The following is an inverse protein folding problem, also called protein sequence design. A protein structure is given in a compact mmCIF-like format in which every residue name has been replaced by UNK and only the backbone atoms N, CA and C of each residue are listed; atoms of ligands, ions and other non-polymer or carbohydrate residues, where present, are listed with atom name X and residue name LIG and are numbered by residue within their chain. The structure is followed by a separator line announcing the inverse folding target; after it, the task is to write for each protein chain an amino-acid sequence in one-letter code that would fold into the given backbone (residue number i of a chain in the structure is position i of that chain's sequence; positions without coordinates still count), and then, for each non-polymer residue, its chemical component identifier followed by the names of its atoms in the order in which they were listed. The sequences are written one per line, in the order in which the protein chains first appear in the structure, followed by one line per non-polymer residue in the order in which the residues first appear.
data_IF_108066528510
#
_entry.id   IF_108066528510
#
_cell.length_a   1.000
_cell.length_b   1.000
_cell.length_c   1.000
_cell.angle_alpha   90.00
_cell.angle_beta   90.00
_cell.angle_gamma   90.00
#
_symmetry.space_group_name_H-M   'P 1'
#
loop_
_entity.id
_entity.type
_entity.pdbx_description
1 polymer ?
#
# COMPACT_ATOMS: atom_id res chain seq x y z
N UNK A 1 6.12 18.83 19.57
CA UNK A 1 5.61 17.95 18.69
C UNK A 1 4.09 17.95 18.75
N UNK A 2 3.52 18.12 18.06
CA UNK A 2 2.05 17.74 17.86
C UNK A 2 1.57 17.13 18.70
N UNK A 3 0.71 17.51 19.84
CA UNK A 3 0.33 16.89 21.46
C UNK A 3 -0.54 15.51 21.12
N UNK A 4 -1.22 15.35 19.80
CA UNK A 4 -1.64 14.02 19.41
C UNK A 4 -0.21 12.68 19.40
N UNK A 5 0.37 13.22 18.54
CA UNK A 5 1.71 11.97 18.34
C UNK A 5 2.01 11.37 19.65
N UNK A 6 2.44 11.71 20.26
CA UNK A 6 2.99 11.17 21.64
C UNK A 6 1.97 10.52 22.51
N UNK A 7 0.74 10.44 22.44
CA UNK A 7 -0.72 9.48 22.47
C UNK A 7 -0.51 8.79 21.63
N UNK A 8 -0.45 8.53 21.01
CA UNK A 8 -0.61 7.62 19.43
C UNK A 8 0.83 6.65 20.00
N UNK A 9 2.11 7.28 20.52
CA UNK A 9 3.61 6.48 20.76
C UNK A 9 2.87 5.49 21.65
N UNK A 10 2.23 6.30 22.65
CA UNK A 10 2.30 5.61 24.36
C UNK A 10 0.94 4.56 24.07
N UNK A 11 0.16 4.66 23.47
CA UNK A 11 -1.07 3.94 22.91
C UNK A 11 -0.21 2.34 22.10
N UNK A 12 0.83 2.64 21.85
CA UNK A 12 1.88 1.45 20.86
C UNK A 12 2.41 1.04 21.87
N UNK A 13 2.83 1.64 22.74
CA UNK A 13 3.91 1.22 24.26
C UNK A 13 2.66 -0.01 24.75
N UNK A 14 1.33 0.54 25.08
CA UNK A 14 0.77 -0.28 25.94
C UNK A 14 -0.05 -1.70 25.19
N UNK A 15 -0.03 -1.62 24.10
CA UNK A 15 -0.53 -2.23 23.06
C UNK A 15 0.61 -3.55 22.70
N UNK A 16 1.90 -2.74 22.94
CA UNK A 16 3.25 -3.86 23.14
C UNK A 16 3.00 -4.68 24.32
N UNK A 17 2.72 -4.22 25.37
CA UNK A 17 2.89 -5.14 26.65
C UNK A 17 1.36 -6.03 26.79
N UNK A 18 0.31 -5.39 25.58
CA UNK A 18 -0.73 -6.29 26.05
C UNK A 18 -0.99 -7.09 24.81
N UNK A 19 -0.42 -6.86 23.55
CA UNK A 19 -0.52 -7.56 22.31
C UNK A 19 0.56 -8.59 21.69
N UNK A 20 1.93 -8.15 22.65
CA UNK A 20 3.04 -9.26 21.70
C UNK A 20 3.02 -10.30 22.92
N UNK A 21 3.43 -11.33 22.20
CA UNK A 21 3.36 -12.85 23.27
C UNK A 21 5.33 -12.96 22.95
N UNK A 22 5.65 -12.80 21.88
CA UNK A 22 7.38 -13.18 21.52
C UNK A 22 7.96 -12.58 21.03
N UNK A 23 9.19 -12.20 21.24
CA UNK A 23 10.51 -11.65 20.40
C UNK A 23 11.71 -12.31 20.65
N UNK A 24 12.15 -12.22 19.53
CA UNK A 24 13.32 -13.83 18.97
C UNK A 24 14.48 -12.27 18.23
N UNK A 25 15.34 -12.44 18.74
CA UNK A 25 16.83 -11.93 18.11
C UNK A 25 17.24 -13.15 16.85
N UNK A 26 17.11 -12.27 15.61
CA UNK A 26 17.57 -12.91 14.52
C UNK A 26 18.85 -12.71 13.95
N UNK A 27 19.18 -11.58 14.31
CA UNK A 27 20.77 -11.17 13.94
C UNK A 27 22.08 -11.20 14.66
N UNK A 28 22.87 -11.15 14.81
CA UNK A 28 24.12 -11.28 15.60
C UNK A 28 24.45 -10.05 16.45
N UNK A 29 23.78 -9.09 16.80
CA UNK A 29 24.15 -7.94 17.82
C UNK A 29 22.98 -8.29 18.61
N UNK A 30 23.29 -7.88 20.19
CA UNK A 30 22.24 -8.14 21.21
C UNK A 30 21.32 -6.84 20.41
N UNK A 31 21.54 -5.46 20.37
CA UNK A 31 20.51 -4.41 20.19
C UNK A 31 20.20 -4.56 19.08
N UNK A 32 21.16 -4.00 18.30
CA UNK A 32 21.07 -3.14 16.95
C UNK A 32 20.69 -4.61 15.91
N UNK A 33 19.54 -4.93 16.08
CA UNK A 33 19.73 -6.15 15.35
C UNK A 33 17.85 -6.26 14.55
N UNK A 34 18.05 -7.26 13.66
CA UNK A 34 17.00 -8.01 13.05
C UNK A 34 15.96 -9.07 14.38
N UNK A 35 14.73 -8.39 14.78
CA UNK A 35 13.89 -9.38 15.71
C UNK A 35 12.50 -10.36 15.16
N UNK A 36 12.36 -10.88 15.38
CA UNK A 36 11.59 -11.84 14.81
C UNK A 36 10.13 -11.12 16.03
N UNK A 37 9.17 -10.51 16.03
CA UNK A 37 8.22 -10.04 16.79
C UNK A 37 6.71 -11.04 16.30
N UNK A 38 6.34 -11.57 17.82
CA UNK A 38 4.58 -12.46 17.08
C UNK A 38 3.59 -12.06 18.42
N UNK A 39 2.64 -11.75 17.54
CA UNK A 39 1.44 -11.26 18.09
C UNK A 39 0.52 -12.22 18.37
N UNK A 40 -0.44 -11.94 19.31
CA UNK A 40 -1.79 -13.04 20.14
C UNK A 40 -2.34 -13.37 18.85
N UNK A 41 -2.55 -12.71 17.08
CA UNK A 41 -3.38 -13.05 16.18
C UNK A 41 -2.30 -14.02 15.34
N UNK A 42 -1.66 -14.65 16.25
CA UNK A 42 -0.84 -15.61 15.26
C UNK A 42 0.49 -14.95 14.01
N UNK A 43 0.14 -13.54 14.19
CA UNK A 43 1.03 -12.82 12.99
C UNK A 43 2.47 -12.97 13.60
N UNK A 44 3.54 -12.83 12.79
CA UNK A 44 4.94 -12.18 12.79
C UNK A 44 5.14 -11.28 11.89
N UNK A 45 6.46 -10.66 12.26
CA UNK A 45 6.98 -9.43 11.34
C UNK A 45 8.32 -9.01 12.06
N UNK A 46 8.96 -8.83 11.06
CA UNK A 46 10.48 -8.28 11.76
C UNK A 46 10.00 -6.87 11.51
N UNK A 47 11.08 -6.80 12.60
CA UNK A 47 11.99 -5.28 13.41
C UNK A 47 13.15 -5.42 13.15
N UNK A 48 13.28 -3.61 12.86
CA UNK A 48 15.03 -4.33 12.75
C UNK A 48 15.66 -2.46 13.39
N UNK A 49 16.40 -2.41 14.55
CA UNK A 49 16.58 -1.96 15.58
C UNK A 49 18.12 -1.13 15.24
N UNK A 50 17.83 0.35 15.22
CA UNK A 50 19.03 1.12 14.50
C UNK A 50 19.06 2.56 15.68
N UNK A 51 18.19 2.33 16.23
CA UNK A 51 18.33 3.62 17.51
C UNK A 51 17.53 2.89 18.71
N UNK A 52 17.64 2.72 20.11
CA UNK A 52 17.27 3.05 21.44
C UNK A 52 16.38 4.31 21.36
N UNK A 53 16.46 5.31 21.18
CA UNK A 53 15.66 6.58 21.58
C UNK A 53 15.24 7.42 19.92
N UNK A 54 15.73 7.10 19.31
CA UNK A 54 15.31 7.91 18.31
C UNK A 54 14.04 7.00 17.43
N UNK A 55 13.13 7.51 16.48
CA UNK A 55 12.10 6.87 15.80
C UNK A 55 12.97 6.22 14.36
N UNK A 56 14.05 5.73 14.27
CA UNK A 56 14.55 5.53 13.09
C UNK A 56 14.34 4.10 12.62
N UNK A 57 14.02 3.25 14.03
CA UNK A 57 14.01 1.67 13.57
C UNK A 57 13.01 1.79 12.80
N UNK A 58 12.92 0.16 12.27
CA UNK A 58 11.70 -0.27 11.04
C UNK A 58 11.15 -1.27 11.52
N UNK A 59 9.88 -1.62 10.57
CA UNK A 59 8.90 -2.71 10.98
C UNK A 59 8.58 -2.85 9.49
N UNK A 60 8.00 -4.63 9.60
CA UNK A 60 7.46 -4.64 8.34
C UNK A 60 6.04 -4.96 8.47
N UNK A 61 5.48 -4.65 9.32
CA UNK A 61 4.00 -4.67 9.50
C UNK A 61 3.11 -3.72 9.20
N UNK A 62 1.85 -4.16 8.98
CA UNK A 62 0.75 -2.99 8.00
C UNK A 62 0.81 -1.52 8.53
N UNK A 63 0.79 -1.37 10.07
CA UNK A 63 0.38 -0.25 11.07
C UNK A 63 1.67 0.40 10.83
N UNK A 64 3.20 0.44 11.05
CA UNK A 64 4.16 1.00 10.39
C UNK A 64 4.19 1.31 9.02
N UNK A 65 3.90 0.57 8.22
CA UNK A 65 4.10 1.36 6.67
C UNK A 65 3.26 2.31 6.27
N UNK A 66 2.33 2.22 7.18
CA UNK A 66 0.51 3.43 7.18
C UNK A 66 0.71 4.65 8.27
N UNK A 67 1.56 4.76 9.22
CA UNK A 67 0.49 5.37 10.37
C UNK A 67 1.74 6.64 10.20
N UNK A 68 2.68 6.69 9.86
CA UNK A 68 3.87 7.86 9.80
C UNK A 68 4.11 8.90 10.98
N UNK A 69 4.38 7.76 12.05
CA UNK A 69 4.91 8.07 13.46
C UNK A 69 6.22 7.67 13.71
N UNK A 70 7.00 6.86 12.66
CA UNK A 70 8.23 6.38 12.49
C UNK A 70 8.23 4.95 13.89
N UNK A 71 7.17 4.52 14.75
CA UNK A 71 7.28 3.11 15.39
C UNK A 71 5.82 2.54 15.32
N UNK A 72 5.88 1.34 15.97
CA UNK A 72 4.58 0.55 15.87
C UNK A 72 4.87 -0.10 16.72
N UNK A 73 3.02 -0.65 17.45
CA UNK A 73 3.84 -1.76 18.77
C UNK A 73 4.70 -2.51 18.86
N UNK A 74 5.08 -3.32 17.78
CA UNK A 74 6.38 -4.42 18.06
C UNK A 74 7.58 -3.78 17.87
N UNK A 75 7.67 -2.46 17.24
CA UNK A 75 9.38 -1.75 17.55
C UNK A 75 9.06 -1.12 19.17
N UNK A 76 8.36 -0.58 20.00
CA UNK A 76 8.17 -0.51 21.17
C UNK A 76 8.43 -1.59 22.06
N UNK A 77 7.58 -3.15 21.49
CA UNK A 77 7.86 -4.36 22.39
C UNK A 77 9.41 -4.15 22.43
N UNK A 78 9.75 -4.59 21.34
CA UNK A 78 11.60 -4.61 21.35
C UNK A 78 11.91 -3.81 22.22
N UNK A 79 11.76 -2.58 21.62
CA UNK A 79 12.46 -1.78 22.31
C UNK A 79 12.40 -1.55 24.23
N UNK A 80 11.50 -2.10 25.18
CA UNK A 80 10.99 -2.26 26.29
C UNK A 80 11.59 -3.99 26.82
N UNK A 81 11.36 -4.87 25.90
CA UNK A 81 12.54 -6.23 26.20
C UNK A 81 13.88 -5.88 26.04
N UNK A 82 14.41 -5.19 25.12
CA UNK A 82 16.13 -4.99 25.23
C UNK A 82 16.36 -4.24 26.97
N UNK A 83 15.64 -3.33 26.86
CA UNK A 83 15.52 -2.18 28.12
C UNK A 83 15.67 -3.28 29.62
N UNK A 84 14.49 -4.37 29.42
CA UNK A 84 14.12 -5.26 30.36
C UNK A 84 15.83 -5.58 30.41
N UNK A 85 15.84 -6.68 29.38
CA UNK A 85 16.55 -7.44 29.05
C UNK A 85 18.37 -7.37 29.82
N UNK A 86 18.82 -6.20 29.02
CA UNK A 86 19.97 -5.60 29.26
C UNK A 86 20.28 -4.41 30.52
N UNK A 87 19.52 -4.27 31.40
CA UNK A 87 19.15 -2.97 32.07
C UNK A 87 20.81 -2.24 32.27
N UNK A 88 21.39 -3.10 32.96
CA UNK A 88 22.86 -2.67 33.38
C UNK A 88 23.81 -2.89 32.60
N UNK A 89 23.55 -3.50 31.21
CA UNK A 89 24.53 -3.58 30.44
C UNK A 89 24.35 -2.35 28.81
N UNK A 90 23.22 -1.67 29.14
CA UNK A 90 22.85 -1.32 27.59
C UNK A 90 23.41 -0.19 27.11
N UNK A 91 24.28 0.70 28.05
CA UNK A 91 24.81 1.64 27.70
C UNK A 91 26.10 0.94 26.84
N UNK A 92 26.68 -0.13 27.34
CA UNK A 92 27.79 -1.04 27.42
C UNK A 92 27.93 -1.14 25.39
N UNK A 93 26.52 -2.08 25.41
CA UNK A 93 26.07 -2.58 24.50
C UNK A 93 25.56 -1.45 23.16
N UNK A 94 25.44 -0.40 23.61
CA UNK A 94 24.60 0.28 22.86
C UNK A 94 26.02 1.80 21.83
N UNK A 95 27.11 0.79 23.03
CA UNK A 95 28.71 1.59 22.22
C UNK A 95 29.21 0.64 20.50
N UNK A 96 28.38 -0.74 21.01
CA UNK A 96 29.15 -1.45 20.17
C UNK A 96 28.59 -1.99 18.96
N UNK A 97 28.49 -0.85 18.08
CA UNK A 97 27.53 -0.68 16.83
C UNK A 97 28.53 -1.66 15.73
N UNK A 98 27.56 -2.15 15.34
CA UNK A 98 27.48 -3.38 13.87
C UNK A 98 28.92 -2.45 13.15
N UNK A 99 29.89 -2.86 12.38
CA UNK A 99 30.35 -2.20 11.31
C UNK A 99 29.97 -1.72 10.12
N UNK A 100 29.26 -2.12 9.37
CA UNK A 100 28.17 -2.00 8.25
C UNK A 100 27.42 -0.89 8.79
N UNK A 101 27.00 0.16 7.75
CA UNK A 101 25.22 0.57 7.53
C UNK A 101 25.05 0.05 6.58
N UNK A 102 23.40 0.30 6.83
CA UNK A 102 22.10 0.25 5.79
C UNK A 102 21.35 1.22 5.51
N UNK A 103 21.38 1.28 4.16
CA UNK A 103 20.37 2.12 3.54
C UNK A 103 18.83 1.48 3.74
N UNK A 104 18.07 2.55 4.41
CA UNK A 104 16.45 1.96 4.74
C UNK A 104 15.58 2.98 4.43
N UNK A 105 14.37 2.86 4.46
CA UNK A 105 13.51 3.37 4.08
C UNK A 105 12.53 3.82 5.95
N UNK A 106 12.51 5.16 5.48
CA UNK A 106 11.85 5.83 7.06
C UNK A 106 10.94 5.64 7.17
N UNK A 107 9.47 5.29 7.81
CA UNK A 107 8.08 6.10 7.42
C UNK A 107 7.88 7.41 9.03
N UNK A 108 8.20 7.94 8.52
CA UNK A 108 7.85 9.65 9.25
C UNK A 108 7.11 9.96 8.38
N UNK A 109 6.88 11.49 9.22
CA UNK A 109 5.52 12.43 8.83
C UNK A 109 5.83 12.79 6.96
N UNK A 110 6.76 12.31 6.34
CA UNK A 110 7.41 12.12 4.81
C UNK A 110 8.14 10.63 4.69
N UNK A 111 7.60 10.04 3.94
CA UNK A 111 8.44 8.55 3.59
C UNK A 111 10.09 9.38 2.98
N UNK A 112 10.90 8.91 3.83
CA UNK A 112 12.53 9.28 3.54
C UNK A 112 13.47 7.77 3.29
N UNK A 113 14.32 7.99 2.25
CA UNK A 113 15.40 6.91 2.18
C UNK A 113 16.64 7.61 2.89
N UNK A 114 17.28 6.62 3.84
CA UNK A 114 18.20 7.40 4.97
C UNK A 114 19.00 6.43 5.24
N UNK A 115 20.32 6.82 5.59
CA UNK A 115 21.18 6.17 5.87
C UNK A 115 21.83 5.76 7.31
N UNK A 116 21.89 4.69 7.67
CA UNK A 116 22.59 4.39 8.97
C UNK A 116 23.51 5.41 9.72
N UNK A 117 23.33 5.81 11.01
CA UNK A 117 24.34 6.81 11.55
C UNK A 117 24.97 6.17 12.26
N UNK A 118 26.42 6.15 13.05
CA UNK A 118 27.36 6.96 12.17
C UNK A 118 27.79 5.98 11.14
N UNK A 119 28.56 7.03 10.01
CA UNK A 119 28.70 5.97 8.47
C UNK A 119 30.39 5.33 8.92
N UNK A 120 30.38 4.14 7.98
CA UNK A 120 31.73 3.20 8.51
C UNK A 120 33.08 4.44 8.17
N UNK A 121 33.50 4.32 8.92
CA UNK A 121 35.00 4.97 9.44
C UNK A 121 35.88 4.92 7.96
N UNK A 122 35.51 3.98 6.82
CA UNK A 122 36.38 4.23 5.75
C UNK A 122 36.28 5.37 4.80
N UNK A 123 37.22 6.48 4.76
CA UNK A 123 37.58 7.29 4.21
C UNK A 123 36.63 7.17 2.37
N UNK A 124 36.97 6.05 1.80
CA UNK A 124 36.24 5.70 0.74
C UNK A 124 34.41 5.95 0.45
N UNK A 125 33.95 5.15 1.75
CA UNK A 125 32.67 4.71 1.45
C UNK A 125 32.12 5.92 2.17
N UNK A 126 32.95 6.81 3.53
CA UNK A 126 31.78 7.84 4.12
C UNK A 126 32.55 8.61 2.53
N UNK A 127 33.06 9.46 1.93
CA UNK A 127 33.55 10.58 0.79
C UNK A 127 31.84 10.45 0.09
N UNK A 128 31.57 8.85 -0.58
CA UNK A 128 30.75 8.26 -1.52
C UNK A 128 29.28 9.10 -0.76
N UNK A 129 28.75 8.14 -0.05
CA UNK A 129 28.07 8.61 1.33
C UNK A 129 27.48 9.65 1.29
N UNK A 130 28.32 10.81 1.83
CA UNK A 130 28.42 11.79 2.09
C UNK A 130 27.84 13.03 0.68
N UNK A 131 27.66 12.68 -0.14
CA UNK A 131 27.59 12.91 -1.95
C UNK A 131 26.16 12.78 -2.03
N UNK A 132 25.29 11.56 -1.13
CA UNK A 132 24.17 11.07 -1.80
C UNK A 132 23.15 11.37 -0.06
N UNK A 133 23.67 11.73 1.03
CA UNK A 133 22.92 11.94 2.40
C UNK A 133 23.33 13.03 2.98
N UNK A 134 22.61 13.74 3.36
CA UNK A 134 22.82 15.03 4.39
C UNK A 134 23.53 14.65 5.94
N UNK A 135 23.49 15.33 6.73
CA UNK A 135 24.25 15.32 8.01
C UNK A 135 23.32 14.27 8.80
N UNK A 136 22.30 14.54 8.66
CA UNK A 136 21.02 13.65 9.44
C UNK A 136 21.01 12.34 8.82
N UNK A 137 21.28 11.73 7.72
CA UNK A 137 21.51 10.74 6.82
C UNK A 137 20.13 10.90 5.97
N UNK A 138 19.54 11.98 5.45
CA UNK A 138 18.72 11.99 4.55
C UNK A 138 19.27 12.13 3.33
N UNK A 139 18.51 10.91 2.14
CA UNK A 139 18.98 11.19 0.96
C UNK A 139 18.33 12.24 0.46
N UNK A 140 19.79 13.01 -0.85
CA UNK A 140 19.56 14.28 -0.91
C UNK A 140 18.63 14.05 -2.38
N UNK A 141 18.44 14.82 -2.50
CA UNK A 141 17.28 14.97 -4.20
C UNK A 141 16.44 13.44 -4.34
N UNK A 142 16.02 13.16 -5.43
CA UNK A 142 15.06 12.54 -6.19
C UNK A 142 15.62 11.55 -5.95
N UNK A 143 14.79 10.18 -5.07
CA UNK A 143 15.18 8.83 -5.08
C UNK A 143 15.42 8.05 -6.27
N UNK A 144 14.83 8.53 -7.33
CA UNK A 144 14.53 7.62 -8.64
C UNK A 144 16.03 7.92 -9.33
N UNK A 145 16.51 9.18 -9.37
CA UNK A 145 18.06 9.51 -9.70
C UNK A 145 19.45 9.37 -8.52
N UNK A 146 18.95 9.54 -7.56
CA UNK A 146 20.08 9.44 -6.69
C UNK A 146 20.24 8.08 -6.21
N UNK A 147 19.36 6.64 -6.45
CA UNK A 147 19.84 5.74 -5.82
C UNK A 147 20.39 4.62 -7.11
N UNK A 148 19.70 4.80 -8.20
CA UNK A 148 20.49 4.14 -9.56
C UNK A 148 21.97 4.81 -9.52
N UNK A 149 22.45 5.94 -9.22
CA UNK A 149 23.55 6.52 -9.20
C UNK A 149 24.53 6.46 -8.13
N UNK A 150 23.94 5.83 -6.92
CA UNK A 150 24.43 5.40 -5.66
C UNK A 150 24.63 3.95 -5.80
N UNK A 151 23.75 3.38 -5.85
CA UNK A 151 23.99 2.08 -6.45
C UNK A 151 25.33 1.20 -7.34
N UNK A 152 25.20 1.89 -8.50
CA UNK A 152 26.19 2.23 -9.74
C UNK A 152 27.90 3.04 -9.12
N UNK A 153 27.52 3.76 -8.13
CA UNK A 153 29.21 3.96 -7.64
C UNK A 153 29.31 3.21 -6.45
N UNK A 154 28.78 2.44 -5.80
CA UNK A 154 28.92 1.41 -4.72
C UNK A 154 29.41 0.26 -5.92
N UNK A 155 28.77 0.16 -6.48
CA UNK A 155 29.74 -1.40 -7.62
C UNK A 155 31.04 -1.33 -8.11
N UNK A 156 31.36 0.07 -8.27
CA UNK A 156 32.61 0.53 -8.21
C UNK A 156 33.70 0.36 -6.97
N UNK A 157 33.11 0.15 -5.85
CA UNK A 157 34.32 0.26 -4.56
C UNK A 157 34.80 -1.33 -4.16
N UNK A 158 36.23 -1.60 -3.94
CA UNK A 158 36.77 -3.16 -3.50
C UNK A 158 35.36 -3.60 -2.73
N UNK A 159 35.20 -5.21 -3.10
CA UNK A 159 34.66 -6.28 -2.33
C UNK A 159 34.38 -5.84 -0.99
N UNK A 160 35.24 -5.46 -0.08
CA UNK A 160 35.66 -5.63 0.98
C UNK A 160 35.06 -3.89 1.18
N UNK A 161 35.02 -3.00 1.11
CA UNK A 161 34.24 -1.48 0.70
C UNK A 161 32.82 -1.47 0.86
N UNK A 162 32.42 -2.44 -0.35
CA UNK A 162 31.19 -2.53 -0.90
C UNK A 162 30.72 -3.47 0.15
N UNK A 163 30.83 -4.42 0.85
CA UNK A 163 30.14 -5.20 2.19
C UNK A 163 30.03 -4.09 3.27
N UNK A 164 30.29 -3.18 3.39
CA UNK A 164 29.95 -2.19 4.28
C UNK A 164 28.69 -1.58 3.98
N UNK A 165 28.34 -1.63 2.99
CA UNK A 165 27.06 -0.81 3.15
C UNK A 165 25.80 -1.80 2.38
N UNK A 166 24.64 -1.60 2.58
CA UNK A 166 23.56 -2.59 2.84
C UNK A 166 22.53 -2.14 1.75
N UNK A 167 21.59 -1.93 0.70
CA UNK A 167 20.74 -1.06 0.08
C UNK A 167 19.73 -2.24 1.20
N UNK A 168 18.84 -2.05 1.95
CA UNK A 168 17.17 -2.33 2.44
C UNK A 168 16.69 -3.25 1.63
N UNK A 169 15.61 -4.02 1.85
CA UNK A 169 14.79 -4.49 0.68
C UNK A 169 13.35 -3.25 0.15
N UNK A 170 12.98 -2.74 1.18
CA UNK A 170 12.08 -1.90 1.39
C UNK A 170 12.33 -0.28 0.53
N UNK A 171 13.66 -0.17 0.35
CA UNK A 171 14.31 0.97 -0.23
C UNK A 171 14.39 0.58 -1.60
N UNK A 172 14.43 -0.94 -1.93
CA UNK A 172 14.23 -1.17 -3.67
C UNK A 172 12.63 -0.85 -3.76
N UNK A 173 12.01 -2.02 -2.59
CA UNK A 173 10.32 -2.08 -3.65
C UNK A 173 10.03 -0.24 -3.56
N UNK A 174 10.67 0.81 -3.01
CA UNK A 174 10.05 1.93 -3.09
C UNK A 174 10.49 2.56 -4.52
N UNK A 175 11.86 2.52 -4.76
CA UNK A 175 12.09 2.47 -5.79
C UNK A 175 11.94 2.55 -7.46
N UNK A 176 11.24 0.60 -7.21
CA UNK A 176 10.15 0.09 -7.92
C UNK A 176 9.09 0.38 -8.18
N UNK A 177 8.35 1.01 -7.37
CA UNK A 177 7.37 1.86 -7.03
C UNK A 177 7.47 3.15 -7.95
N UNK A 178 8.37 4.18 -7.49
CA UNK A 178 8.67 5.09 -8.37
C UNK A 178 9.06 5.09 -9.83
N UNK A 179 9.74 4.08 -9.81
CA UNK A 179 9.75 3.59 -11.48
C UNK A 179 8.89 3.66 -12.23
N UNK A 180 8.29 2.41 -11.69
CA UNK A 180 6.53 2.14 -12.36
C UNK A 180 5.71 3.35 -12.60
N UNK A 181 5.57 3.92 -11.42
CA UNK A 181 4.61 5.44 -11.41
C UNK A 181 5.40 6.07 -13.21
N UNK A 182 6.63 6.69 -12.74
CA UNK A 182 7.20 7.26 -13.92
C UNK A 182 6.93 6.48 -15.28
N UNK A 183 7.21 5.24 -15.54
CA UNK A 183 6.90 4.73 -16.57
C UNK A 183 5.27 4.56 -17.28
N UNK A 184 4.37 4.62 -16.11
CA UNK A 184 2.83 4.95 -16.80
C UNK A 184 2.81 5.75 -17.05
N UNK A 185 3.41 6.86 -16.64
CA UNK A 185 3.11 8.26 -17.01
C UNK A 185 3.78 8.23 -18.33
N UNK A 186 4.98 7.92 -18.35
CA UNK A 186 5.60 8.22 -19.90
C UNK A 186 4.49 7.32 -21.05
N UNK A 187 4.23 6.09 -20.55
CA UNK A 187 3.45 5.22 -21.56
C UNK A 187 2.30 5.92 -21.68
N UNK A 188 1.71 6.80 -20.79
CA UNK A 188 0.02 7.61 -21.04
C UNK A 188 0.57 8.85 -22.20
N UNK A 189 1.31 9.12 -21.96
CA UNK A 189 2.22 10.01 -23.10
C UNK A 189 2.15 9.57 -24.23
N UNK A 190 2.98 8.86 -24.47
CA UNK A 190 3.30 8.09 -25.52
C UNK A 190 1.36 7.33 -26.35
N UNK A 191 1.04 7.07 -24.94
CA UNK A 191 -0.24 6.27 -26.19
C UNK A 191 -0.88 7.17 -26.68
N UNK A 192 -0.98 8.55 -26.24
CA UNK A 192 -1.94 9.52 -26.53
C UNK A 192 -1.27 10.49 -27.73
N UNK A 193 -0.04 10.01 -27.59
CA UNK A 193 0.86 10.59 -29.13
C UNK A 193 0.51 9.94 -30.23
N UNK A 194 0.63 8.46 -30.27
CA UNK A 194 -0.20 7.50 -30.89
C UNK A 194 -1.83 7.71 -31.79
N UNK A 195 -2.42 7.99 -31.01
CA UNK A 195 -3.94 8.16 -31.08
C UNK A 195 -4.24 9.31 -31.98
N UNK A 196 -3.09 10.57 -31.88
CA UNK A 196 -3.02 11.75 -32.27
C UNK A 196 -2.61 11.42 -33.63
N UNK A 197 -1.41 10.74 -34.02
CA UNK A 197 -0.95 10.08 -35.42
C UNK A 197 -1.63 9.32 -35.61
N UNK A 198 -3.19 8.62 -35.05
CA UNK A 198 -4.04 7.80 -35.56
C UNK A 198 -3.30 6.04 -36.26
N UNK A 199 -2.11 6.20 -35.11
CA UNK A 199 -1.71 4.81 -34.74
C UNK A 199 -2.46 3.61 -34.12
N UNK A 200 -3.04 4.75 -33.21
CA UNK A 200 -3.97 4.16 -32.41
C UNK A 200 -5.06 4.82 -32.02
N UNK A 201 -6.59 3.69 -31.48
CA UNK A 201 -7.38 4.05 -31.47
C UNK A 201 -8.37 3.34 -30.13
N UNK A 202 -9.07 4.07 -29.76
CA UNK A 202 -9.65 4.09 -28.47
C UNK A 202 -11.07 3.09 -28.31
N UNK A 203 -10.99 2.36 -29.89
CA UNK A 203 -11.93 1.52 -30.21
C UNK A 203 -11.69 0.11 -29.82
N UNK A 204 -11.95 -0.30 -28.74
CA UNK A 204 -11.88 -1.90 -28.35
C UNK A 204 -12.81 -2.20 -28.04
N UNK A 205 -14.26 -1.62 -27.90
CA UNK A 205 -15.32 -1.63 -27.75
C UNK A 205 -16.06 -1.96 -29.31
N UNK A 206 -16.98 -2.72 -29.09
CA UNK A 206 -18.26 -2.85 -30.35
C UNK A 206 -19.00 -1.95 -30.37
N UNK A 207 -18.49 -0.78 -29.87
CA UNK A 207 -19.22 0.68 -29.92
C UNK A 207 -18.31 1.44 -29.21
N UNK A 208 -18.70 2.86 -30.32
CA UNK A 208 -17.67 4.11 -29.61
C UNK A 208 -17.86 4.66 -28.27
N UNK A 209 -17.23 4.95 -27.64
CA UNK A 209 -17.02 5.63 -26.20
C UNK A 209 -17.52 7.53 -26.32
N UNK A 210 -18.19 7.84 -25.91
CA UNK A 210 -18.37 9.14 -25.61
C UNK A 210 -16.54 9.82 -25.05
N UNK A 211 -16.37 11.20 -25.84
CA UNK A 211 -15.07 11.29 -25.60
C UNK A 211 -14.98 11.61 -23.68
N UNK A 212 -16.00 12.01 -22.79
CA UNK A 212 -15.82 12.03 -21.63
C UNK A 212 -15.67 10.30 -20.75
N UNK A 213 -16.09 9.55 -21.54
CA UNK A 213 -15.89 7.74 -21.52
C UNK A 213 -14.68 7.58 -21.90
N UNK A 214 -13.78 8.01 -22.84
CA UNK A 214 -12.51 7.73 -23.34
C UNK A 214 -11.53 8.57 -22.12
N UNK A 215 -12.02 9.35 -21.60
CA UNK A 215 -11.27 10.46 -20.17
C UNK A 215 -11.25 9.31 -19.38
N UNK A 216 -12.60 8.73 -19.14
CA UNK A 216 -12.35 8.14 -17.83
C UNK A 216 -11.92 6.66 -17.65
N UNK A 217 -12.36 5.95 -19.00
CA UNK A 217 -11.12 4.84 -19.29
C UNK A 217 -10.05 5.11 -19.36
N UNK A 218 -9.17 5.86 -19.60
CA UNK A 218 -7.77 6.37 -19.72
C UNK A 218 -7.62 7.31 -18.45
N UNK A 219 -8.20 7.36 -17.40
CA UNK A 219 -8.01 7.95 -16.06
C UNK A 219 -8.00 6.18 -15.33
N UNK A 220 -8.90 5.18 -15.50
CA UNK A 220 -8.31 3.81 -15.37
C UNK A 220 -7.17 2.86 -15.78
N UNK A 221 -6.57 3.26 -16.65
CA UNK A 221 -5.56 2.60 -17.42
C UNK A 221 -4.34 2.93 -16.70
N UNK A 222 -4.40 4.09 -16.75
CA UNK A 222 -2.96 4.82 -16.23
C UNK A 222 -2.84 5.05 -14.98
N UNK A 223 -4.23 5.16 -13.99
CA UNK A 223 -4.11 5.26 -12.77
C UNK A 223 -3.60 4.03 -12.16
N UNK A 224 -3.68 2.78 -12.81
CA UNK A 224 -3.59 1.38 -12.40
C UNK A 224 -4.80 0.91 -11.13
N UNK A 225 -4.46 1.61 -10.00
CA UNK A 225 -5.52 1.76 -9.17
C UNK A 225 -6.31 3.26 -8.77
N UNK A 226 -7.34 3.20 -9.12
CA UNK A 226 -7.84 4.07 -9.15
C UNK A 226 -9.54 4.06 -9.07
N UNK A 227 -10.31 5.60 -8.57
CA UNK A 227 -11.50 5.47 -8.47
C UNK A 227 -11.96 6.73 -9.61
N UNK A 228 -13.15 6.16 -10.12
CA UNK A 228 -14.20 6.52 -11.31
C UNK A 228 -15.38 7.06 -10.25
N UNK A 229 -15.01 8.12 -9.90
CA UNK A 229 -16.60 8.88 -9.22
C UNK A 229 -17.43 9.52 -9.67
N UNK A 230 -17.73 9.40 -10.98
CA UNK A 230 -18.52 10.10 -12.13
C UNK A 230 -20.30 9.86 -11.74
N UNK A 231 -21.11 10.81 -12.23
CA UNK A 231 -22.43 11.07 -12.25
C UNK A 231 -22.90 9.04 -12.32
N UNK A 232 -24.28 9.16 -10.94
CA UNK A 232 -25.10 8.26 -12.08
C UNK A 232 -25.71 8.02 -13.42
N UNK A 233 -25.70 7.68 -14.03
CA UNK A 233 -26.03 7.03 -15.48
C UNK A 233 -25.04 7.64 -16.70
N UNK A 234 -23.43 7.96 -16.42
CA UNK A 234 -22.66 8.28 -17.21
C UNK A 234 -22.28 7.17 -17.92
N UNK A 235 -22.23 5.99 -17.06
CA UNK A 235 -21.55 4.57 -17.97
C UNK A 235 -20.37 4.81 -17.22
N UNK A 236 -20.53 4.50 -16.04
CA UNK A 236 -19.02 3.98 -15.42
C UNK A 236 -18.95 2.34 -15.68
N UNK A 237 -19.84 1.82 -15.89
CA UNK A 237 -19.67 0.34 -16.07
C UNK A 237 -18.91 0.21 -17.67
N UNK A 238 -19.51 0.92 -18.91
CA UNK A 238 -18.98 0.84 -19.99
C UNK A 238 -17.25 1.20 -19.89
N UNK A 239 -16.96 2.01 -19.21
CA UNK A 239 -15.75 2.94 -19.16
C UNK A 239 -14.57 1.88 -18.46
N UNK A 240 -15.53 1.19 -17.62
CA UNK A 240 -14.83 0.20 -16.71
C UNK A 240 -14.47 -1.61 -17.56
N UNK A 241 -15.31 -1.62 -18.66
CA UNK A 241 -14.97 -2.41 -19.66
C UNK A 241 -14.21 -2.22 -20.25
N UNK A 242 -14.27 -1.00 -20.96
CA UNK A 242 -13.30 -0.22 -22.06
C UNK A 242 -11.39 -0.49 -21.22
N UNK A 243 -11.73 -0.11 -20.41
CA UNK A 243 -10.12 -0.27 -19.59
C UNK A 243 -9.35 -1.33 -19.82
N UNK A 244 -10.79 -2.34 -19.31
CA UNK A 244 -10.17 -3.72 -19.08
C UNK A 244 -9.69 -4.31 -20.22
N UNK A 245 -10.37 -3.96 -21.56
CA UNK A 245 -10.49 -4.53 -22.37
C UNK A 245 -8.91 -3.84 -23.14
N UNK A 246 -8.27 -2.44 -22.76
CA UNK A 246 -7.24 -1.95 -23.21
C UNK A 246 -5.84 -2.45 -22.28
N UNK A 247 -6.70 -2.60 -20.76
CA UNK A 247 -5.29 -3.56 -20.15
C UNK A 247 -4.63 -4.80 -20.99
N UNK A 248 -5.71 -5.31 -21.02
CA UNK A 248 -5.87 -6.93 -21.67
C UNK A 248 -4.91 -7.02 -22.62
N UNK A 249 -4.60 -5.67 -23.58
CA UNK A 249 -3.89 -5.65 -25.08
C UNK A 249 -2.69 -4.92 -24.79
N UNK A 250 -2.95 -3.73 -23.91
CA UNK A 250 -1.64 -2.99 -23.50
C UNK A 250 -0.91 -3.90 -22.19
N UNK A 251 -1.29 -4.28 -21.54
CA UNK A 251 -0.32 -5.07 -20.53
C UNK A 251 -0.54 -6.72 -19.72
N UNK A 252 -1.27 -7.41 -21.16
CA UNK A 252 -1.55 -9.14 -20.92
C UNK A 252 -2.04 -8.97 -19.40
N UNK A 253 -3.12 -8.04 -19.31
CA UNK A 253 -4.34 -8.85 -17.70
C UNK A 253 -4.73 -9.52 -18.70
N UNK A 254 -4.96 -10.70 -17.59
CA UNK A 254 -6.19 -12.28 -17.91
C UNK A 254 -6.92 -12.75 -17.06
N UNK A 255 -6.94 -11.99 -16.12
CA UNK A 255 -7.99 -12.42 -14.78
C UNK A 255 -8.43 -10.82 -14.46
N UNK A 256 -9.81 -10.71 -14.70
CA UNK A 256 -10.55 -9.78 -13.38
C UNK A 256 -11.69 -10.18 -13.30
N UNK A 257 -11.65 -9.55 -11.40
CA UNK A 257 -12.85 -9.71 -10.67
C UNK A 257 -14.12 -8.68 -10.83
N UNK A 258 -14.75 -8.77 -10.57
CA UNK A 258 -15.96 -7.48 -10.67
C UNK A 258 -16.62 -8.07 -9.19
N UNK A 259 -16.58 -7.11 -8.33
CA UNK A 259 -17.56 -7.15 -7.00
C UNK A 259 -18.28 -6.30 -6.84
N UNK A 260 -19.66 -6.52 -6.99
CA UNK A 260 -20.93 -5.81 -6.95
C UNK A 260 -22.30 -6.60 -6.67
N UNK A 261 -23.36 -5.28 -6.13
CA UNK A 261 -24.42 -5.78 -5.64
C UNK A 261 -24.69 -6.65 -5.99
N UNK A 262 -25.42 -8.07 -5.49
CA UNK A 262 -26.27 -9.03 -6.02
C UNK A 262 -27.33 -8.91 -7.33
N UNK A 263 -27.94 -7.96 -6.86
CA UNK A 263 -29.00 -7.26 -8.10
C UNK A 263 -28.00 -6.99 -9.37
N UNK A 264 -26.92 -6.79 -9.23
CA UNK A 264 -25.80 -5.79 -10.64
C UNK A 264 -25.60 -7.24 -11.64
N UNK A 265 -25.62 -8.21 -10.67
CA UNK A 265 -23.97 -9.61 -11.18
C UNK A 265 -24.76 -9.84 -13.02
N UNK A 266 -25.57 -9.87 -13.02
CA UNK A 266 -26.51 -10.03 -14.84
C UNK A 266 -26.56 -9.19 -15.42
N UNK A 267 -26.25 -7.81 -14.69
CA UNK A 267 -26.39 -6.76 -15.61
C UNK A 267 -24.89 -6.33 -16.17
N UNK A 268 -23.94 -6.76 -15.50
CA UNK A 268 -22.27 -6.83 -15.71
C UNK A 268 -22.17 -7.82 -16.81
N UNK A 269 -22.36 -9.31 -16.44
CA UNK A 269 -22.46 -10.02 -17.65
C UNK A 269 -23.42 -9.66 -19.00
N UNK A 270 -24.65 -8.67 -19.12
CA UNK A 270 -25.21 -8.53 -20.59
C UNK A 270 -24.26 -7.50 -21.36
N UNK A 271 -24.35 -6.34 -20.49
CA UNK A 271 -22.98 -5.30 -20.77
C UNK A 271 -21.67 -5.66 -21.18
N UNK A 272 -20.81 -6.47 -20.15
CA UNK A 272 -19.40 -7.17 -21.01
C UNK A 272 -20.14 -8.06 -22.40
N UNK A 273 -21.01 -8.64 -22.58
CA UNK A 273 -21.25 -9.63 -23.37
C UNK A 273 -21.64 -8.74 -24.98
N UNK A 274 -22.40 -7.71 -24.43
CA UNK A 274 -23.07 -6.61 -25.50
C UNK A 274 -22.15 -5.57 -26.56
N UNK A 275 -20.61 -5.18 -24.97
CA UNK A 275 -19.82 -4.40 -25.59
C UNK A 275 -18.09 -5.25 -26.08
N UNK A 276 -18.12 -6.19 -25.71
CA UNK A 276 -17.10 -6.68 -26.16
C UNK A 276 -16.52 -8.48 -26.38
N UNK A 277 -16.13 -9.09 -26.91
CA UNK A 277 -16.05 -10.47 -27.08
C UNK A 277 -15.41 -11.01 -25.82
N UNK A 278 -14.75 -10.48 -24.84
CA UNK A 278 -14.08 -11.28 -24.01
C UNK A 278 -15.29 -12.11 -23.16
N UNK A 279 -14.71 -13.41 -22.59
CA UNK A 279 -15.59 -14.16 -21.91
C UNK A 279 -15.89 -14.25 -20.38
N UNK A 280 -17.38 -14.05 -20.19
CA UNK A 280 -17.67 -13.56 -18.16
C UNK A 280 -18.89 -14.68 -17.92
N UNK A 281 -17.69 -14.77 -16.71
CA UNK A 281 -18.34 -16.17 -15.77
C UNK A 281 -19.20 -15.39 -14.32
N UNK A 282 -20.75 -15.50 -14.14
CA UNK A 282 -21.41 -14.93 -13.41
C UNK A 282 -20.91 -16.33 -11.82
N UNK A 283 -20.84 -15.92 -10.81
CA UNK A 283 -20.29 -16.83 -9.55
C UNK A 283 -21.35 -17.09 -9.15
N UNK A 284 -22.02 -17.88 -8.86
CA UNK A 284 -23.24 -18.33 -8.51
C UNK A 284 -23.17 -19.98 -7.77
N UNK A 285 -24.48 -20.29 -7.20
CA UNK A 285 -24.68 -21.72 -6.60
C UNK A 285 -23.90 -22.21 -5.43
N UNK A 286 -23.92 -23.32 -4.88
CA UNK A 286 -23.60 -23.76 -4.09
C UNK A 286 -21.87 -23.55 -3.93
N UNK A 287 -21.27 -23.77 -2.71
CA UNK A 287 -19.94 -23.61 -2.35
C UNK A 287 -18.85 -24.45 -3.81
N UNK A 288 -19.24 -25.84 -3.76
CA UNK A 288 -18.80 -26.47 -4.53
C UNK A 288 -18.65 -26.18 -6.05
N UNK A 289 -20.13 -25.87 -6.38
CA UNK A 289 -19.80 -25.04 -7.89
C UNK A 289 -19.41 -24.16 -8.11
N UNK A 290 -19.54 -22.68 -7.41
CA UNK A 290 -18.78 -21.44 -7.16
C UNK A 290 -16.66 -22.18 -7.56
N UNK A 291 -16.65 -22.58 -6.62
CA UNK A 291 -14.97 -23.05 -6.74
C UNK A 291 -14.59 -23.67 -8.08
N UNK A 292 -15.36 -24.27 -8.56
CA UNK A 292 -15.36 -24.64 -10.51
C UNK A 292 -15.48 -23.03 -11.53
N UNK A 293 -16.33 -22.64 -10.94
CA UNK A 293 -16.80 -21.22 -11.43
C UNK A 293 -15.39 -20.32 -11.05
N UNK A 294 -14.93 -20.39 -9.86
CA UNK A 294 -13.23 -19.22 -9.97
C UNK A 294 -12.19 -19.85 -10.48
N UNK A 295 -12.20 -20.82 -10.85
CA UNK A 295 -10.94 -21.96 -11.79
C UNK A 295 -11.02 -21.64 -13.15
N UNK A 296 -12.26 -21.58 -13.60
CA UNK A 296 -12.52 -21.21 -14.85
C UNK A 296 -11.58 -20.20 -15.81
N UNK A 297 -11.78 -20.15 -16.94
CA UNK A 297 -10.21 -19.12 -17.65
C UNK A 297 -11.24 -18.23 -18.49
N UNK A 298 -12.55 -18.20 -17.59
CA UNK A 298 -13.29 -16.81 -18.17
C UNK A 298 -12.44 -15.61 -17.87
N UNK A 299 -12.46 -14.29 -18.39
CA UNK A 299 -11.64 -12.99 -18.10
C UNK A 299 -12.15 -12.27 -17.66
N UNK A 300 -13.36 -12.39 -17.29
CA UNK A 300 -14.56 -11.58 -16.60
C UNK A 300 -14.92 -12.69 -15.71
N UNK A 301 -14.89 -12.41 -14.11
CA UNK A 301 -15.29 -13.13 -12.76
C UNK A 301 -16.13 -12.26 -11.88
N UNK A 302 -17.47 -12.34 -12.21
CA UNK A 302 -18.60 -11.57 -11.52
C UNK A 302 -18.79 -12.00 -10.15
N UNK A 303 -19.10 -11.57 -9.07
CA UNK A 303 -19.16 -11.71 -8.09
C UNK A 303 -19.67 -10.70 -6.84
N UNK A 304 -20.72 -10.92 -5.51
CA UNK A 304 -21.41 -9.67 -4.90
C UNK A 304 -20.52 -10.05 -3.62
N UNK A 305 -20.98 -8.90 -2.67
CA UNK A 305 -19.89 -8.30 -1.55
C UNK A 305 -19.77 -9.39 -0.67
N UNK A 306 -21.07 -10.33 -0.70
CA UNK A 306 -21.33 -11.34 0.67
C UNK A 306 -20.72 -12.55 0.29
N UNK A 307 -20.44 -13.04 -0.98
CA UNK A 307 -19.86 -14.17 -1.14
C UNK A 307 -18.18 -13.81 -1.20
N UNK A 308 -17.72 -12.54 -1.03
CA UNK A 308 -16.16 -12.18 -0.99
C UNK A 308 -15.95 -12.82 0.05
N UNK A 309 -16.84 -12.82 1.46
CA UNK A 309 -16.50 -12.71 2.72
C UNK A 309 -16.47 -14.29 3.09
N UNK A 310 -17.19 -15.24 2.28
CA UNK A 310 -17.71 -16.61 2.24
C UNK A 310 -16.50 -17.66 1.37
N UNK A 311 -16.24 -17.05 0.35
CA UNK A 311 -15.03 -17.59 -0.60
C UNK A 311 -13.67 -16.89 -0.52
N UNK A 312 -13.38 -16.58 0.68
CA UNK A 312 -12.02 -15.61 0.93
C UNK A 312 -10.74 -16.69 0.76
N UNK A 313 -10.66 -18.47 0.86
CA UNK A 313 -10.06 -19.67 0.57
C UNK A 313 -9.60 -19.11 -0.87
N UNK A 314 -10.77 -19.36 -1.22
CA UNK A 314 -10.96 -19.32 -3.29
C UNK A 314 -10.48 -18.34 -3.77
N UNK A 315 -10.81 -16.51 -3.10
CA UNK A 315 -10.33 -15.59 -3.76
C UNK A 315 -8.85 -14.96 -3.54
N UNK A 316 -8.36 -15.85 -2.21
CA UNK A 316 -6.77 -15.11 -1.98
C UNK A 316 -6.25 -16.14 -2.33
N UNK A 317 -6.39 -17.46 -2.95
CA UNK A 317 -5.19 -18.38 -3.56
C UNK A 317 -5.28 -17.64 -5.41
N UNK A 318 -6.41 -16.90 -5.54
CA UNK A 318 -6.38 -16.66 -7.11
C UNK A 318 -5.23 -15.22 -7.22
N UNK A 319 -4.66 -15.53 -8.13
CA UNK A 319 -4.25 -14.51 -8.57
C UNK A 319 -4.87 -13.87 -9.95
N UNK A 320 -5.96 -12.47 -9.26
CA UNK A 320 -6.60 -11.39 -10.17
C UNK A 320 -5.30 -10.49 -10.43
N UNK A 321 -5.73 -9.94 -11.88
CA UNK A 321 -4.68 -8.75 -12.37
C UNK A 321 -5.59 -7.71 -12.29
N UNK A 322 -6.73 -7.66 -12.35
CA UNK A 322 -7.34 -6.12 -11.96
C UNK A 322 -8.71 -6.94 -10.77
N UNK A 323 -8.83 -5.83 -10.08
CA UNK A 323 -10.38 -6.35 -9.10
C UNK A 323 -10.92 -4.71 -9.31
N UNK A 324 -12.28 -5.08 -10.05
CA UNK A 324 -13.41 -4.29 -9.76
C UNK A 324 -13.98 -3.91 -8.43
N UNK A 325 -14.50 -2.55 -8.35
CA UNK A 325 -14.97 -2.48 -6.86
C UNK A 325 -16.63 -1.75 -7.34
N UNK A 326 -17.70 -2.43 -7.63
CA UNK A 326 -19.00 -1.24 -7.86
C UNK A 326 -19.83 -0.83 -7.08
N UNK A 327 -20.18 0.41 -6.95
CA UNK A 327 -21.19 0.20 -5.52
C UNK A 327 -20.29 0.07 -4.55
N UNK A 328 -19.28 0.94 -4.39
CA UNK A 328 -18.21 1.19 -3.20
C UNK A 328 -18.28 1.39 -1.72
N UNK A 329 -19.82 2.05 -1.52
CA UNK A 329 -20.37 2.63 -0.87
C UNK A 329 -20.52 1.48 -0.08
N UNK A 330 -20.78 0.31 -0.52
CA UNK A 330 -21.25 -0.72 0.39
C UNK A 330 -19.39 -1.37 1.59
N UNK A 331 -18.53 -0.72 0.91
CA UNK A 331 -17.38 -0.69 1.93
C UNK A 331 -16.45 -0.06 3.16
N UNK A 332 -17.83 1.02 2.81
CA UNK A 332 -18.08 2.51 3.58
C UNK A 332 -17.19 2.47 5.07
N UNK A 333 -18.03 0.97 5.39
CA UNK A 333 -17.62 0.84 7.01
C UNK A 333 -16.76 0.12 7.10
N UNK A 334 -15.36 0.40 7.31
CA UNK A 334 -14.02 -0.49 7.30
C UNK A 334 -14.36 -1.61 8.82
N UNK A 335 -15.54 -1.70 9.43
CA UNK A 335 -14.82 -2.55 10.53
C UNK A 335 -15.88 -3.67 10.45
N UNK A 336 -16.52 -3.37 9.03
CA UNK A 336 -17.25 -4.74 8.63
C UNK A 336 -16.66 -5.41 8.12
N UNK A 337 -16.78 -6.96 8.24
CA UNK A 337 -16.39 -8.18 8.51
C UNK A 337 -16.13 -8.63 6.22
N UNK A 338 -17.07 -7.95 5.56
CA UNK A 338 -17.04 -7.64 4.25
C UNK A 338 -15.95 -6.62 3.67
N UNK A 339 -15.79 -5.91 4.72
CA UNK A 339 -14.82 -4.16 3.99
C UNK A 339 -13.43 -5.02 4.23
N UNK A 340 -13.35 -5.77 5.72
CA UNK A 340 -12.18 -5.71 5.96
C UNK A 340 -11.31 -7.28 4.90
N UNK A 341 -12.77 -7.90 4.57
CA UNK A 341 -12.40 -9.25 3.53
C UNK A 341 -12.39 -8.63 1.93
N UNK A 342 -12.92 -7.73 1.59
CA UNK A 342 -12.73 -6.93 0.35
C UNK A 342 -10.99 -6.25 0.38
N UNK A 343 -10.58 -5.43 1.46
CA UNK A 343 -9.38 -5.11 1.98
C UNK A 343 -8.22 -5.72 1.31
N UNK A 344 -8.39 -7.54 1.46
CA UNK A 344 -7.27 -8.42 1.09
C UNK A 344 -7.24 -8.64 0.29
N UNK A 345 -7.79 -8.50 -0.66
CA UNK A 345 -7.85 -8.92 -2.07
C UNK A 345 -6.90 -8.02 -2.54
N UNK A 346 -5.84 -8.51 -3.54
CA UNK A 346 -4.45 -7.94 -3.64
C UNK A 346 -4.57 -8.06 -5.34
N UNK A 347 -4.65 -7.05 -6.60
CA UNK A 347 -4.12 -6.97 -7.28
C UNK A 347 -3.18 -5.75 -8.55
N UNK A 348 -2.87 -6.25 -9.30
CA UNK A 348 -2.12 -5.20 -9.67
C UNK A 348 -2.55 -3.74 -10.01
N UNK A 349 -3.88 -3.73 -10.63
CA UNK A 349 -4.73 -3.11 -10.69
C UNK A 349 -5.97 -2.97 -9.77
N UNK A 350 -6.56 -1.84 -9.69
CA UNK A 350 -7.73 -1.83 -9.03
C UNK A 350 -9.04 -0.90 -8.98
N UNK A 351 -10.07 -0.71 -9.59
CA UNK A 351 -10.56 0.19 -10.43
C UNK A 351 -11.92 0.08 -8.81
N UNK A 352 -12.28 1.45 -8.73
CA UNK A 352 -13.47 1.73 -7.66
C UNK A 352 -14.36 2.72 -8.08
N UNK A 353 -15.70 2.30 -8.53
CA UNK A 353 -16.52 2.74 -9.03
C UNK A 353 -17.80 2.88 -8.16
N UNK A 354 -18.06 4.26 -8.43
CA UNK A 354 -19.18 4.60 -7.31
C UNK A 354 -19.57 6.28 -8.22
N UNK A 355 -21.13 6.31 -7.60
CA UNK A 355 -21.64 7.08 -7.95
C UNK A 355 -21.64 8.76 -6.73
N UNK A 356 -21.32 8.55 -5.37
CA UNK A 356 -21.61 8.56 -4.40
C UNK A 356 -20.38 8.43 -3.26
N UNK A 357 -19.12 8.67 -3.84
CA UNK A 357 -17.68 8.26 -2.94
C UNK A 357 -18.15 9.15 -1.60
N UNK A 358 -18.79 9.67 -1.55
CA UNK A 358 -19.17 10.62 -0.06
C UNK A 358 -20.86 10.63 0.16
N UNK A 359 -21.14 9.96 1.41
CA UNK A 359 -22.51 10.32 1.33
C UNK A 359 -22.93 11.01 2.69
N UNK A 360 -22.59 10.80 3.83
CA UNK A 360 -22.60 11.55 4.76
C UNK A 360 -21.22 11.81 5.76
N UNK A 361 -20.34 10.99 5.45
CA UNK A 361 -18.94 11.36 6.43
C UNK A 361 -17.80 11.01 6.09
N UNK A 362 -16.80 11.87 6.24
CA UNK A 362 -15.31 11.76 5.32
C UNK A 362 -15.01 10.60 5.59
N UNK A 363 -15.08 9.55 6.94
CA UNK A 363 -14.63 8.50 7.25
C UNK A 363 -14.96 7.54 6.23
N UNK A 364 -16.10 7.69 5.62
CA UNK A 364 -16.66 6.71 4.38
C UNK A 364 -15.67 6.42 2.97
N UNK A 365 -15.06 7.76 2.55
CA UNK A 365 -13.80 7.98 1.52
C UNK A 365 -13.30 7.29 2.49
N UNK A 366 -12.29 8.09 3.53
CA UNK A 366 -11.69 6.49 4.18
C UNK A 366 -11.26 5.02 3.58
N UNK A 367 -12.31 4.67 4.42
CA UNK A 367 -12.29 2.87 3.96
C UNK A 367 -12.17 3.24 2.64
N UNK A 368 -12.96 3.27 1.64
CA UNK A 368 -12.86 3.25 0.08
C UNK A 368 -11.38 3.42 -0.40
N UNK A 369 -10.66 4.71 -0.10
CA UNK A 369 -9.78 4.74 -0.14
C UNK A 369 -8.41 3.59 0.23
N UNK A 370 -8.58 3.19 1.44
CA UNK A 370 -7.88 2.15 2.41
C UNK A 370 -7.41 1.47 1.08
N UNK A 371 -8.77 0.59 0.39
CA UNK A 371 -8.51 0.04 -0.82
C UNK A 371 -8.04 -0.02 -2.19
N UNK A 372 -7.80 1.34 -2.48
CA UNK A 372 -6.95 1.72 -3.68
C UNK A 372 -5.64 1.69 -2.94
N UNK A 373 -5.01 2.22 -2.08
CA UNK A 373 -3.75 2.47 -1.42
C UNK A 373 -3.77 3.24 0.00
N UNK A 374 -3.55 2.39 0.90
CA UNK A 374 -3.96 2.79 2.67
C UNK A 374 -2.64 3.66 2.82
N UNK A 375 -1.80 4.60 2.00
CA UNK A 375 -0.90 5.41 2.03
C UNK A 375 -1.30 6.97 1.83
N UNK A 376 -2.44 6.94 1.24
CA UNK A 376 -3.18 8.69 0.37
C UNK A 376 -3.60 8.85 1.18
N UNK A 377 -4.45 8.31 2.75
CA UNK A 377 -4.98 9.16 3.07
C UNK A 377 -4.26 9.41 4.76
N UNK A 378 -3.17 8.77 4.97
CA UNK A 378 -1.99 8.17 6.26
C UNK A 378 -3.06 7.71 7.15
N UNK A 379 -2.60 7.53 8.40
CA UNK A 379 -3.40 6.87 9.33
C UNK A 379 -4.61 7.59 9.66
N UNK A 380 -5.84 7.04 10.41
CA UNK A 380 -7.31 7.83 10.61
C UNK A 380 -7.15 8.67 12.04
N UNK A 381 -6.09 8.42 12.62
CA UNK A 381 -5.86 9.43 13.41
C UNK A 381 -5.80 10.86 12.96
N UNK A 382 -4.24 10.87 12.10
CA UNK A 382 -3.73 11.82 11.30
C UNK A 382 -4.80 12.77 10.45
N UNK A 383 -5.76 11.98 9.73
CA UNK A 383 -6.82 11.99 9.02
C UNK A 383 -7.82 12.88 9.99
N UNK A 384 -8.05 12.47 10.94
CA UNK A 384 -9.20 12.86 11.87
C UNK A 384 -8.94 14.41 12.33
N UNK A 385 -7.31 14.30 13.20
CA UNK A 385 -6.93 15.79 13.48
C UNK A 385 -7.04 16.62 12.13
N UNK A 386 -6.82 16.12 11.08
CA UNK A 386 -6.36 16.99 9.99
C UNK A 386 -7.85 17.33 9.67
N UNK A 387 -9.09 16.91 9.55
CA UNK A 387 -10.36 17.01 8.32
C UNK A 387 -11.30 17.01 9.57
N UNK A 388 -10.93 16.74 10.55
CA UNK A 388 -12.86 16.47 11.72
C UNK A 388 -12.05 17.51 12.68
N UNK A 389 -13.28 17.95 13.25
CA UNK A 389 -13.32 19.11 14.75
C UNK A 389 -14.25 17.93 15.48
N UNK A 390 -13.40 17.87 16.40
CA UNK A 390 -13.97 16.14 17.56
C UNK A 390 -13.85 16.88 19.10
N UNK A 391 -15.17 16.90 20.04
CA UNK A 391 -15.00 16.96 20.68
C UNK A 391 -14.89 15.89 21.60
N UNK A 392 -13.88 15.80 22.96
CA UNK A 392 -13.62 14.74 23.53
C UNK A 392 -14.74 14.39 24.63
N UNK A 393 -15.39 13.26 24.58
CA UNK A 393 -16.15 13.31 25.93
C UNK A 393 -15.96 12.67 27.12
N UNK A 394 -16.64 12.88 28.21
CA UNK A 394 -15.52 12.39 28.99
C UNK A 394 -15.62 11.21 29.55
N UNK A 395 -15.92 9.97 28.56
CA UNK A 395 -15.99 8.88 28.58
C UNK A 395 -14.89 8.24 27.79
N UNK A 396 -14.39 9.43 27.34
CA UNK A 396 -12.87 8.84 26.07
C UNK A 396 -13.63 8.44 24.75
N UNK A 397 -14.48 8.67 24.20
CA UNK A 397 -15.43 8.62 23.01
C UNK A 397 -15.24 10.29 22.22
N UNK A 398 -14.94 10.53 21.28
CA UNK A 398 -15.51 11.64 20.78
C UNK A 398 -16.64 12.06 19.57
N UNK A 399 -16.66 13.43 19.85
CA UNK A 399 -18.39 13.41 18.76
C UNK A 399 -17.74 14.18 18.01
N UNK A 400 -18.50 13.99 17.07
CA UNK A 400 -17.55 14.90 15.50
C UNK A 400 -18.67 15.96 15.27
N UNK A 401 -17.70 17.67 15.89
CA UNK A 401 -18.57 18.76 15.84
C UNK A 401 -18.79 18.97 14.25
N UNK A 402 -17.71 18.86 13.49
CA UNK A 402 -17.84 19.61 12.11
C UNK A 402 -16.75 18.97 11.54
N UNK A 403 -16.07 19.59 10.73
CA UNK A 403 -15.29 19.38 9.32
C UNK A 403 -13.92 20.42 9.10
N UNK A 404 -12.82 20.09 9.11
CA UNK A 404 -12.48 21.48 9.21
C UNK A 404 -11.36 21.59 7.47
N UNK A 405 -11.09 22.44 7.25
CA UNK A 405 -10.74 22.53 5.93
C UNK A 405 -8.61 22.79 5.50
#
# INVERSE_FOLDING_TARGET
MPTDINVQVERRRKRAIEEITKVVNKGNHPLYSLFEVSSVSGRSYRVEIRSLDELHNTCTCPDYKSNLIGTCKHIESVLIHLREEYTDRLDELAKERPRGTKIYLHHGVDVTVRVELPLPKRAAVQELLTRYFDPSGVLIGSPLQALPALSAALATLPPRDRSLVTLGEAVREHLDLLQDREAVQCQKEWFLEQVKRGNRSFDVLSTRLYPYQEEGAMHLVFGRRAMLADDMGLGKTVQAIAASAMLKDLRDIRRVLIVCPASLKHQWAREIRRFTSLSVTVIEGHKKARRGLYLDNSFFKIVNYELVRFDDEELLNIRFDLIILDEAQRIKNWRTKTAQMVKRLRSRYAFVLTGTPLENRIDELYSIMQFLDPRILGPLWHFNDRFYDLEKKDHGGYKVLGYQN
#
